data_IF_710069713389
#
_entry.id   IF_710069713389
#
_cell.length_a   1.000
_cell.length_b   1.000
_cell.length_c   1.000
_cell.angle_alpha   90.00
_cell.angle_beta   90.00
_cell.angle_gamma   90.00
#
_symmetry.space_group_name_H-M   'P 1'
#
loop_
_entity.id
_entity.type
_entity.pdbx_description
1 polymer ?
#
# COMPACT_ATOMS: atom_id res chain seq x y z
N UNK A 1 -3.00 43.59 -12.43
CA UNK A 1 -2.53 44.49 -12.83
C UNK A 1 -3.17 45.77 -13.56
N UNK A 2 -2.43 46.60 -13.08
CA UNK A 2 -2.71 48.16 -14.29
C UNK A 2 -2.09 48.08 -15.30
N UNK A 3 -3.06 48.58 -16.16
CA UNK A 3 -2.52 48.98 -17.59
C UNK A 3 -1.80 50.05 -17.61
N UNK A 4 -0.66 49.86 -18.28
CA UNK A 4 0.69 51.08 -18.62
C UNK A 4 0.07 52.18 -19.50
N UNK A 5 -0.80 52.02 -20.35
CA UNK A 5 -1.38 53.03 -21.29
C UNK A 5 -2.58 53.48 -20.66
N UNK A 6 -3.46 52.80 -20.53
CA UNK A 6 -4.87 53.53 -19.77
C UNK A 6 -4.80 53.67 -18.60
N UNK A 7 -4.35 52.67 -17.74
CA UNK A 7 -4.18 52.98 -16.51
C UNK A 7 -5.80 52.45 -16.07
N UNK A 8 -6.25 51.01 -16.65
CA UNK A 8 -7.37 49.90 -16.43
C UNK A 8 -6.69 49.05 -15.70
N UNK A 9 -7.74 48.85 -14.44
CA UNK A 9 -6.84 47.58 -13.79
C UNK A 9 -7.54 46.38 -14.24
N UNK A 10 -6.89 45.24 -14.64
CA UNK A 10 -7.10 44.27 -14.93
C UNK A 10 -7.11 42.79 -14.63
N UNK A 11 -7.44 41.70 -14.74
CA UNK A 11 -6.93 40.65 -14.06
C UNK A 11 -6.11 39.97 -14.85
N UNK A 12 -4.62 39.18 -13.94
CA UNK A 12 -3.47 39.09 -14.03
C UNK A 12 -3.55 38.32 -15.09
N UNK A 13 -4.61 37.27 -15.63
CA UNK A 13 -4.42 35.66 -16.53
C UNK A 13 -4.66 36.22 -17.98
N UNK A 14 -5.09 38.06 -17.87
CA UNK A 14 -4.99 38.40 -19.19
C UNK A 14 -4.04 38.97 -20.37
N UNK A 15 -3.59 38.82 -21.50
CA UNK A 15 -1.95 38.71 -22.01
C UNK A 15 -2.49 40.26 -22.46
N UNK A 16 -3.85 40.86 -22.65
CA UNK A 16 -4.27 42.08 -23.71
C UNK A 16 -5.54 42.98 -22.73
N UNK A 17 -5.40 44.71 -22.76
CA UNK A 17 -6.07 45.07 -22.11
C UNK A 17 -7.96 45.22 -22.85
N UNK A 18 -8.71 45.05 -22.02
CA UNK A 18 -9.77 44.59 -22.09
C UNK A 18 -10.14 45.77 -22.77
N UNK A 19 -10.08 47.16 -22.36
CA UNK A 19 -10.32 48.71 -22.40
C UNK A 19 -9.72 49.03 -23.72
N UNK A 20 -8.44 49.03 -23.95
CA UNK A 20 -7.51 49.73 -24.92
C UNK A 20 -7.17 48.67 -25.90
N UNK A 21 -7.19 47.42 -26.18
CA UNK A 21 -6.70 46.62 -26.53
C UNK A 21 -4.81 46.34 -27.12
N UNK A 22 -4.14 46.51 -25.61
CA UNK A 22 -2.71 47.12 -25.55
C UNK A 22 -2.13 45.64 -24.83
N UNK A 23 -1.60 45.52 -25.40
CA UNK A 23 -0.65 44.18 -24.71
C UNK A 23 -0.21 44.58 -23.15
N UNK A 24 -0.71 43.60 -22.36
CA UNK A 24 0.10 43.72 -20.98
C UNK A 24 1.12 42.97 -21.03
N UNK A 25 2.30 43.59 -19.64
CA UNK A 25 3.31 43.21 -19.46
C UNK A 25 3.20 41.23 -18.76
N UNK A 26 3.29 40.11 -19.22
CA UNK A 26 3.32 38.77 -18.81
C UNK A 26 3.97 38.79 -17.85
N UNK A 27 3.36 38.38 -16.54
CA UNK A 27 3.75 37.87 -15.48
C UNK A 27 4.43 36.65 -15.27
N UNK A 28 5.58 36.06 -15.56
CA UNK A 28 6.44 35.11 -15.42
C UNK A 28 5.37 34.23 -14.38
N UNK A 29 4.67 33.47 -14.61
CA UNK A 29 4.23 32.42 -13.68
C UNK A 29 5.39 31.52 -13.34
N UNK A 30 5.59 31.75 -11.89
CA UNK A 30 6.42 30.47 -10.93
C UNK A 30 6.30 29.75 -11.46
N UNK A 31 7.65 28.89 -11.51
CA UNK A 31 7.44 27.42 -12.03
C UNK A 31 6.83 26.30 -11.36
N UNK A 32 5.77 25.73 -11.46
CA UNK A 32 4.65 25.19 -10.93
C UNK A 32 5.54 24.19 -9.89
N UNK A 33 5.80 24.03 -8.88
CA UNK A 33 6.79 23.27 -8.55
C UNK A 33 6.05 21.91 -8.56
N UNK A 34 6.70 21.19 -9.04
CA UNK A 34 6.30 19.57 -9.66
C UNK A 34 6.44 19.28 -7.73
N UNK A 35 5.28 18.74 -7.07
CA UNK A 35 5.34 18.08 -5.60
C UNK A 35 5.61 16.54 -6.30
N UNK A 36 6.67 16.28 -6.34
CA UNK A 36 6.72 14.83 -6.38
C UNK A 36 6.13 14.10 -5.19
N UNK A 37 4.59 13.77 -5.49
CA UNK A 37 3.75 13.41 -4.74
C UNK A 37 4.14 11.88 -4.49
N UNK A 38 4.98 11.80 -3.29
CA UNK A 38 4.96 10.34 -2.81
C UNK A 38 6.39 9.26 -3.76
N UNK A 39 7.19 9.67 -3.27
CA UNK A 39 8.14 8.51 -4.08
C UNK A 39 8.24 7.05 -2.79
N UNK A 40 6.79 6.55 -3.11
CA UNK A 40 7.19 4.97 -3.31
C UNK A 40 7.03 4.31 -4.32
N UNK A 41 8.45 4.54 -4.94
CA UNK A 41 9.42 3.81 -5.47
C UNK A 41 9.18 2.94 -6.01
N UNK A 42 9.69 1.93 -7.19
CA UNK A 42 10.23 0.15 -6.89
C UNK A 42 10.59 -0.48 -6.23
N UNK A 43 11.38 0.14 -5.14
CA UNK A 43 11.23 -0.11 -3.93
C UNK A 43 10.48 -1.00 -3.02
N UNK A 44 9.40 -0.19 -3.17
CA UNK A 44 8.27 -1.07 -2.25
C UNK A 44 7.58 -2.18 -2.49
N UNK A 45 7.45 -2.24 -4.08
CA UNK A 45 7.20 -3.33 -4.85
C UNK A 45 7.90 -4.16 -4.51
N UNK A 46 9.53 -3.83 -4.46
CA UNK A 46 10.24 -5.30 -4.18
C UNK A 46 10.19 -6.00 -3.33
N UNK A 47 10.21 -4.99 -2.34
CA UNK A 47 10.52 -5.24 -0.78
C UNK A 47 8.50 -6.45 -0.22
N UNK A 48 7.35 -5.87 -1.17
CA UNK A 48 6.39 -6.31 -0.78
C UNK A 48 6.27 -7.62 -1.93
N UNK A 49 7.14 -8.14 -2.87
CA UNK A 49 7.32 -9.62 -3.72
C UNK A 49 8.15 -10.28 -2.96
N UNK A 50 9.16 -9.56 -2.20
CA UNK A 50 10.30 -10.66 -1.44
C UNK A 50 9.39 -10.92 -0.02
N UNK A 51 8.62 -9.92 1.00
CA UNK A 51 8.23 -10.49 2.10
C UNK A 51 6.81 -11.70 1.39
N UNK A 52 6.32 -11.16 0.56
CA UNK A 52 5.26 -12.55 -0.23
C UNK A 52 5.50 -13.50 -0.71
N UNK A 53 6.90 -13.47 -1.14
CA UNK A 53 7.51 -15.03 -1.28
C UNK A 53 8.10 -15.56 -0.34
N UNK A 54 8.72 -15.00 0.92
CA UNK A 54 9.06 -15.55 2.20
C UNK A 54 7.73 -16.05 3.04
N UNK A 55 6.63 -15.18 3.03
CA UNK A 55 5.44 -15.47 3.68
C UNK A 55 5.22 -16.92 2.96
N UNK A 56 5.21 -17.20 1.81
CA UNK A 56 4.65 -18.55 1.24
C UNK A 56 5.21 -19.51 1.61
N UNK A 57 6.75 -19.62 1.03
CA UNK A 57 7.89 -20.44 1.84
C UNK A 57 7.69 -20.36 3.10
N UNK A 58 7.24 -20.45 3.71
CA UNK A 58 7.22 -20.15 5.47
C UNK A 58 5.88 -21.18 5.60
N UNK A 59 4.71 -20.39 4.83
CA UNK A 59 3.71 -21.40 5.26
C UNK A 59 3.63 -22.73 4.61
N UNK A 60 4.52 -23.00 3.50
CA UNK A 60 4.66 -24.51 3.04
C UNK A 60 5.61 -25.13 3.94
N UNK A 61 6.36 -24.94 4.76
CA UNK A 61 7.19 -25.14 5.39
C UNK A 61 6.86 -25.56 7.19
N UNK A 62 6.31 -24.59 7.78
CA UNK A 62 5.39 -24.76 8.91
C UNK A 62 3.88 -25.39 8.80
N UNK A 63 4.20 -26.67 8.03
CA UNK A 63 3.48 -27.94 8.98
C UNK A 63 2.75 -27.69 10.46
N UNK A 64 1.95 -26.85 11.00
CA UNK A 64 1.82 -27.32 12.53
C UNK A 64 1.74 -28.58 12.54
N UNK A 65 2.55 -29.21 14.04
CA UNK A 65 2.26 -30.83 14.06
C UNK A 65 0.92 -30.57 14.64
N UNK A 66 0.39 -31.22 14.18
CA UNK A 66 -1.43 -31.57 14.35
C UNK A 66 -1.48 -32.29 15.84
N UNK A 67 -0.94 -31.95 16.94
CA UNK A 67 -1.01 -32.01 18.22
C UNK A 67 -2.62 -33.07 17.95
N UNK A 68 -2.90 -34.84 18.23
CA UNK A 68 -3.69 -35.04 18.52
C UNK A 68 -4.03 -34.72 20.04
N UNK A 69 -5.69 -34.38 20.24
CA UNK A 69 -6.31 -34.17 20.99
C UNK A 69 -6.07 -35.05 22.39
N UNK A 70 -5.66 -34.84 23.69
CA UNK A 70 -5.55 -35.40 24.60
C UNK A 70 -6.12 -36.68 25.54
N UNK A 71 -6.88 -36.64 24.33
CA UNK A 71 -8.59 -37.72 24.86
C UNK A 71 -8.54 -39.31 24.54
N UNK A 72 -7.29 -40.05 25.14
CA UNK A 72 -7.38 -41.24 24.57
C UNK A 72 -6.44 -41.50 25.76
N UNK A 73 -6.02 -41.46 27.03
CA UNK A 73 -5.65 -42.31 28.14
C UNK A 73 -6.76 -42.38 28.94
N UNK A 74 -7.37 -43.52 28.82
CA UNK A 74 -8.08 -44.48 29.75
C UNK A 74 -7.16 -45.35 30.60
N UNK A 75 -7.01 -44.95 31.40
CA UNK A 75 -6.13 -46.31 32.40
C UNK A 75 -7.23 -47.50 32.29
N UNK A 76 -6.41 -48.54 31.92
CA UNK A 76 -6.68 -49.79 32.32
C UNK A 76 -7.22 -50.88 31.06
N UNK A 77 -6.30 -50.74 30.18
CA UNK A 77 -6.33 -52.00 28.81
C UNK A 77 -4.90 -51.95 28.43
N UNK A 78 -4.01 -52.71 28.57
CA UNK A 78 -2.86 -53.42 27.70
C UNK A 78 -3.37 -54.17 26.60
N UNK A 79 -3.08 -53.66 25.06
CA UNK A 79 -3.37 -54.39 24.36
C UNK A 79 -1.97 -55.30 24.16
N UNK A 80 -2.38 -56.23 24.62
CA UNK A 80 -1.81 -57.52 24.09
C UNK A 80 -2.22 -58.44 22.85
N UNK A 81 -1.33 -58.88 21.59
CA UNK A 81 -2.36 -59.15 20.44
C UNK A 81 -3.48 -60.39 20.88
N UNK A 82 -4.45 -60.13 20.22
CA UNK A 82 -5.22 -61.23 19.49
C UNK A 82 -5.87 -61.98 20.56
N UNK A 83 -6.99 -60.91 21.04
CA UNK A 83 -7.95 -61.91 22.24
C UNK A 83 -8.02 -61.41 23.60
N UNK A 84 -9.43 -60.42 23.31
CA UNK A 84 -10.66 -60.08 24.41
C UNK A 84 -11.15 -60.80 25.11
N UNK A 85 -10.96 -61.15 26.60
CA UNK A 85 -11.71 -61.89 27.64
C UNK A 85 -12.20 -61.21 28.61
N UNK A 86 -13.50 -60.91 29.25
CA UNK A 86 -13.90 -60.10 30.03
C UNK A 86 -13.31 -61.07 31.68
N UNK A 87 -12.66 -60.40 32.83
CA UNK A 87 -12.43 -60.97 33.68
C UNK A 87 -13.54 -61.07 34.95
N UNK A 88 -14.52 -62.14 35.00
CA UNK A 88 -15.23 -62.08 36.43
C UNK A 88 -14.59 -61.43 37.93
#
# INVERSE_FOLDING_TARGET
MNCPNCGRSNPDDRDVCYNCDQPLPRRKEAPKRNNQTGRMGAMTWVVLVVLGVLFFLQSCMHRPATIPPASSVSPGIIQVGHGQYPLT
#
